data_IF_546970484374
#
_entry.id   IF_546970484374
#
_cell.length_a   1.000
_cell.length_b   1.000
_cell.length_c   1.000
_cell.angle_alpha   90.00
_cell.angle_beta   90.00
_cell.angle_gamma   90.00
#
_symmetry.space_group_name_H-M   'P 1'
#
loop_
_entity.id
_entity.type
_entity.pdbx_description
1 polymer ?
#
# COMPACT_ATOMS: atom_id res chain seq x y z
N UNK A 1 64.50 -12.61 -25.62
CA UNK A 1 63.26 -11.65 -24.99
C UNK A 1 62.10 -12.79 -25.17
N UNK A 2 61.80 -13.32 -23.90
CA UNK A 2 60.34 -13.78 -23.53
C UNK A 2 59.40 -12.82 -22.23
N UNK A 3 59.80 -11.71 -21.91
CA UNK A 3 58.90 -11.10 -21.09
C UNK A 3 57.57 -10.33 -21.37
N UNK A 4 57.81 -9.73 -22.58
CA UNK A 4 56.50 -8.71 -23.07
C UNK A 4 55.15 -9.25 -23.72
N UNK A 5 55.27 -10.89 -23.72
CA UNK A 5 53.82 -11.58 -23.96
C UNK A 5 53.16 -11.61 -22.83
N UNK A 6 54.28 -12.46 -21.68
CA UNK A 6 53.39 -12.06 -20.41
C UNK A 6 52.49 -10.90 -20.17
N UNK A 7 52.97 -10.01 -19.96
CA UNK A 7 51.76 -8.69 -19.55
C UNK A 7 50.97 -8.11 -20.45
N UNK A 8 50.98 -8.12 -21.50
CA UNK A 8 49.95 -8.28 -22.43
C UNK A 8 49.15 -9.23 -22.33
N UNK A 9 49.03 -10.08 -21.76
CA UNK A 9 47.73 -10.72 -21.91
C UNK A 9 47.26 -10.80 -20.62
N UNK A 10 47.61 -10.44 -19.35
CA UNK A 10 47.20 -9.86 -18.14
C UNK A 10 46.54 -8.58 -18.04
N UNK A 11 46.93 -7.88 -18.74
CA UNK A 11 46.17 -6.45 -19.23
C UNK A 11 44.75 -6.59 -19.56
N UNK A 12 44.67 -7.53 -21.05
CA UNK A 12 44.13 -7.62 -21.45
C UNK A 12 42.76 -8.36 -20.84
N UNK A 13 43.17 -9.29 -20.09
CA UNK A 13 42.39 -10.10 -18.99
C UNK A 13 41.96 -9.49 -17.99
N UNK A 14 42.35 -8.49 -17.42
CA UNK A 14 41.48 -7.43 -16.55
C UNK A 14 40.62 -6.50 -17.18
N UNK A 15 40.72 -6.15 -18.29
CA UNK A 15 40.26 -5.12 -19.45
C UNK A 15 38.87 -6.00 -19.41
N UNK A 16 39.05 -7.45 -19.99
CA UNK A 16 37.42 -7.91 -20.19
C UNK A 16 36.74 -8.34 -19.13
N UNK A 17 37.36 -8.93 -17.20
CA UNK A 17 36.87 -8.28 -16.56
C UNK A 17 36.30 -7.23 -15.97
N UNK A 18 37.07 -6.48 -16.01
CA UNK A 18 35.99 -4.92 -16.00
C UNK A 18 34.97 -4.32 -16.53
N UNK A 19 34.85 -4.93 -17.88
CA UNK A 19 34.16 -4.21 -18.77
C UNK A 19 32.45 -5.40 -18.48
N UNK A 20 32.91 -6.59 -18.04
CA UNK A 20 31.74 -7.50 -17.91
C UNK A 20 31.01 -6.49 -16.51
N UNK A 21 31.43 -6.36 -15.58
CA UNK A 21 31.00 -5.72 -14.41
C UNK A 21 29.86 -4.97 -14.56
N UNK A 22 29.29 -3.77 -16.09
CA UNK A 22 28.91 -2.71 -15.64
C UNK A 22 27.61 -3.12 -16.31
N UNK A 23 27.10 -3.83 -17.04
CA UNK A 23 26.33 -4.45 -17.73
C UNK A 23 25.14 -5.43 -17.29
N UNK A 24 24.79 -5.18 -15.81
CA UNK A 24 23.85 -5.98 -15.12
C UNK A 24 23.15 -4.85 -14.04
N UNK A 25 22.79 -3.52 -14.38
CA UNK A 25 22.20 -2.94 -13.83
C UNK A 25 20.58 -3.33 -14.53
N UNK A 26 20.08 -4.48 -14.22
CA UNK A 26 19.41 -4.95 -14.50
C UNK A 26 18.30 -3.97 -13.85
N UNK A 27 17.37 -3.24 -14.52
CA UNK A 27 16.57 -2.73 -14.16
C UNK A 27 15.22 -4.03 -13.25
N UNK A 28 15.71 -3.95 -11.74
CA UNK A 28 14.71 -4.99 -11.11
C UNK A 28 13.14 -4.17 -11.00
N UNK A 29 12.43 -4.61 -12.36
CA UNK A 29 10.99 -4.45 -12.33
C UNK A 29 10.74 -4.74 -10.74
N UNK A 30 9.94 -4.02 -9.99
CA UNK A 30 9.52 -3.86 -8.84
C UNK A 30 8.59 -4.62 -8.91
N UNK A 31 8.96 -6.08 -8.26
CA UNK A 31 7.50 -6.91 -7.81
C UNK A 31 6.42 -6.49 -7.54
N UNK A 32 5.29 -6.87 -8.57
CA UNK A 32 3.59 -6.51 -8.01
C UNK A 32 3.22 -7.32 -6.82
N UNK A 33 3.13 -5.95 -5.69
CA UNK A 33 3.02 -6.77 -4.28
C UNK A 33 1.74 -6.36 -3.71
N UNK A 34 1.25 -6.75 -3.16
CA UNK A 34 -0.13 -6.99 -2.68
C UNK A 34 -0.34 -6.59 -1.54
N UNK A 35 -1.21 -5.41 -1.14
CA UNK A 35 -1.23 -3.93 0.31
C UNK A 35 -2.26 -4.04 0.92
N UNK A 36 -2.51 -4.13 1.78
CA UNK A 36 -3.57 -4.08 2.96
C UNK A 36 -4.18 -2.60 3.70
N UNK A 37 -5.33 -2.47 3.54
CA UNK A 37 -5.82 -1.26 4.49
C UNK A 37 -7.25 -1.33 4.87
N UNK A 38 -7.85 0.07 5.70
CA UNK A 38 -8.93 0.01 5.77
C UNK A 38 -10.01 1.53 6.08
N UNK A 39 -10.64 1.63 5.68
CA UNK A 39 -11.55 3.00 6.03
C UNK A 39 -12.12 2.99 7.67
N UNK A 40 -11.89 4.23 8.13
CA UNK A 40 -12.57 4.66 9.64
C UNK A 40 -13.48 6.08 9.22
N UNK A 41 -14.37 6.25 9.76
CA UNK A 41 -15.44 7.34 9.96
C UNK A 41 -15.98 7.70 11.43
N UNK A 42 -15.75 8.94 12.20
CA UNK A 42 -16.39 8.82 13.30
C UNK A 42 -17.07 9.88 13.64
N UNK A 43 -18.17 10.48 14.42
CA UNK A 43 -18.87 11.65 14.88
C UNK A 43 -18.91 11.22 16.59
N UNK A 44 -18.07 12.46 17.18
CA UNK A 44 -18.34 12.35 18.59
C UNK A 44 -19.89 12.67 18.71
N UNK A 45 -20.64 13.67 18.44
CA UNK A 45 -21.90 14.14 18.79
C UNK A 45 -22.78 12.70 19.08
N UNK A 46 -23.04 12.19 17.91
CA UNK A 46 -23.51 10.99 18.02
C UNK A 46 -22.98 9.30 18.22
N UNK A 47 -21.73 9.70 18.87
CA UNK A 47 -20.90 9.08 19.59
C UNK A 47 -20.83 7.51 18.95
N UNK A 48 -20.40 7.57 17.25
CA UNK A 48 -20.71 6.45 16.30
C UNK A 48 -18.99 6.19 15.63
N UNK A 49 -18.63 5.08 15.65
CA UNK A 49 -17.51 4.61 14.94
C UNK A 49 -18.47 3.62 13.29
N UNK A 50 -17.67 4.21 12.34
CA UNK A 50 -18.01 3.36 11.05
C UNK A 50 -16.89 2.88 10.29
N UNK A 51 -16.51 1.40 10.77
CA UNK A 51 -15.42 0.99 10.47
C UNK A 51 -15.25 -0.43 8.89
N UNK A 52 -14.67 -0.28 8.01
CA UNK A 52 -14.53 -0.96 7.02
C UNK A 52 -14.07 -2.62 6.98
N UNK A 53 -14.21 -3.49 6.57
CA UNK A 53 -13.43 -4.43 6.74
C UNK A 53 -11.93 -4.10 6.08
N UNK A 54 -10.94 -5.04 6.09
CA UNK A 54 -9.27 -4.75 5.95
C UNK A 54 -9.75 -5.06 4.04
N UNK A 55 -9.52 -4.05 3.40
CA UNK A 55 -9.20 -4.36 2.08
C UNK A 55 -7.52 -4.33 1.21
N UNK A 56 -7.76 -4.68 0.16
CA UNK A 56 -6.75 -5.20 -0.75
C UNK A 56 -6.60 -4.01 -1.71
N UNK A 57 -5.03 -3.74 -1.81
CA UNK A 57 -5.14 -3.32 -3.20
C UNK A 57 -3.69 -3.53 -3.67
N UNK A 58 -2.80 -3.18 -4.95
CA UNK A 58 -1.34 -3.46 -5.74
C UNK A 58 -0.40 -2.43 -6.05
N UNK A 59 0.98 -2.77 -5.59
CA UNK A 59 1.59 -1.30 -6.04
C UNK A 59 2.38 -1.85 -7.19
N UNK A 60 3.01 -1.22 -7.65
CA UNK A 60 3.80 -1.51 -8.96
C UNK A 60 2.98 -2.23 -9.42
N UNK A 61 1.97 -1.87 -9.85
CA UNK A 61 1.33 -2.55 -11.11
C UNK A 61 0.91 -2.15 -12.56
N UNK A 62 1.36 -2.78 -13.30
CA UNK A 62 1.62 -2.62 -14.95
C UNK A 62 -0.33 -2.44 -15.51
N UNK A 63 -0.82 -2.71 -14.55
CA UNK A 63 -2.37 -3.12 -15.34
C UNK A 63 -3.35 -1.92 -14.39
N UNK A 64 -3.04 -1.57 -13.06
CA UNK A 64 -3.63 -1.40 -12.19
C UNK A 64 -3.26 0.18 -11.59
N UNK A 65 -3.92 1.56 -11.15
CA UNK A 65 -3.30 2.31 -10.32
C UNK A 65 -3.04 1.71 -9.40
N UNK A 66 -1.30 2.48 -9.13
CA UNK A 66 -1.00 1.65 -7.41
C UNK A 66 -2.02 2.35 -6.38
N UNK A 67 -2.05 1.34 -5.36
CA UNK A 67 -3.07 1.71 -4.37
C UNK A 67 -2.04 2.78 -3.72
N UNK A 68 -3.14 3.75 -3.59
CA UNK A 68 -2.66 5.16 -2.38
C UNK A 68 -3.62 5.38 -1.04
N UNK A 69 -3.04 5.95 -0.10
CA UNK A 69 -4.20 6.11 0.87
C UNK A 69 -4.81 6.89 0.73
N UNK A 70 -5.24 7.87 -0.50
CA UNK A 70 -5.70 9.24 -0.81
C UNK A 70 -7.03 8.65 -1.85
N UNK A 71 -6.63 7.45 -2.54
CA UNK A 71 -7.66 6.79 -3.52
C UNK A 71 -8.82 5.67 -2.27
N UNK A 72 -8.08 5.26 -1.21
CA UNK A 72 -9.02 5.01 -0.48
C UNK A 72 -9.50 5.74 0.67
N UNK A 73 -9.23 7.10 1.22
CA UNK A 73 -9.83 7.98 1.39
C UNK A 73 -11.36 8.37 0.83
N UNK A 74 -10.82 8.61 -0.62
CA UNK A 74 -11.90 9.32 -1.48
C UNK A 74 -13.00 8.13 -1.80
N UNK A 75 -13.01 6.93 -1.64
CA UNK A 75 -13.85 5.85 -2.22
C UNK A 75 -14.40 5.19 -0.56
N UNK A 76 -13.98 5.46 0.28
CA UNK A 76 -14.47 4.97 1.61
C UNK A 76 -15.41 6.83 2.17
N UNK A 77 -14.92 7.60 1.82
CA UNK A 77 -15.81 8.86 1.44
C UNK A 77 -17.76 8.67 0.66
N UNK A 78 -16.80 8.56 -0.18
CA UNK A 78 -18.20 8.32 -0.82
C UNK A 78 -18.91 7.24 -0.71
N UNK A 79 -18.79 6.08 -0.12
CA UNK A 79 -19.06 5.19 0.70
C UNK A 79 -19.85 5.78 1.82
N UNK A 80 -19.19 6.64 2.83
CA UNK A 80 -20.28 7.12 3.65
C UNK A 80 -21.18 8.04 2.97
N UNK A 81 -20.79 8.86 2.68
CA UNK A 81 -21.94 9.64 1.94
C UNK A 81 -23.32 9.17 1.40
N UNK A 82 -23.19 7.74 0.99
CA UNK A 82 -24.17 7.08 1.08
C UNK A 82 -24.94 6.15 2.16
N UNK A 83 -23.87 6.02 2.89
CA UNK A 83 -25.03 5.54 4.27
C UNK A 83 -24.90 6.18 5.57
N UNK A 84 -24.59 7.42 5.52
CA UNK A 84 -24.90 8.57 6.09
C UNK A 84 -24.79 10.07 5.43
N UNK A 85 -26.26 10.18 5.65
CA UNK A 85 -27.02 11.61 4.52
C UNK A 85 -25.79 12.87 5.32
N UNK A 86 -25.43 12.95 6.21
CA UNK A 86 -24.86 13.68 7.07
C UNK A 86 -23.14 13.65 7.05
N UNK A 87 -22.83 12.58 6.15
CA UNK A 87 -21.51 12.94 5.91
C UNK A 87 -20.21 13.72 6.75
N UNK A 88 -20.92 15.06 6.61
CA UNK A 88 -20.12 16.46 6.35
C UNK A 88 -19.98 16.62 7.91
N UNK A 89 -20.34 15.90 8.66
CA UNK A 89 -20.50 15.85 10.40
C UNK A 89 -19.58 15.05 10.87
N UNK A 90 -19.28 14.19 10.24
CA UNK A 90 -18.32 13.14 10.43
C UNK A 90 -16.69 13.65 10.34
N UNK A 91 -15.70 13.11 11.54
CA UNK A 91 -14.55 13.09 10.76
C UNK A 91 -13.80 12.04 10.65
N UNK A 92 -13.59 12.08 9.01
CA UNK A 92 -12.95 11.26 8.04
C UNK A 92 -12.05 10.34 8.52
N UNK A 93 -10.67 9.29 8.66
CA UNK A 93 -9.93 9.19 8.16
C UNK A 93 -9.62 8.12 7.44
N UNK A 94 -9.16 7.91 6.12
CA UNK A 94 -8.88 6.68 5.75
C UNK A 94 -7.60 6.27 6.73
N UNK A 95 -7.03 4.74 6.85
CA UNK A 95 -5.44 4.46 6.97
C UNK A 95 -4.99 3.91 5.62
N UNK A 96 -3.77 3.95 6.10
CA UNK A 96 -2.73 3.65 4.37
C UNK A 96 -2.49 2.38 4.30
N UNK A 97 -2.72 1.80 3.22
CA UNK A 97 -1.98 0.43 2.60
C UNK A 97 -0.45 0.13 3.18
N UNK A 98 -0.63 -1.13 3.10
CA UNK A 98 1.34 -1.68 3.62
C UNK A 98 1.36 -2.62 3.05
N UNK A 99 2.52 -2.88 2.58
CA UNK A 99 3.12 -3.80 1.18
C UNK A 99 3.61 -4.53 1.59
N UNK A 100 3.71 -5.62 3.13
CA UNK A 100 4.34 -6.75 3.31
C UNK A 100 3.12 -7.38 3.83
N UNK A 101 3.33 -9.09 3.88
CA UNK A 101 2.36 -10.05 3.90
C UNK A 101 2.05 -9.95 5.41
N UNK A 102 3.41 -10.07 6.62
CA UNK A 102 3.32 -10.08 8.09
C UNK A 102 2.34 -8.65 8.30
N UNK A 103 2.05 -7.47 7.44
CA UNK A 103 1.46 -6.42 7.39
C UNK A 103 -0.14 -6.20 7.26
N UNK A 104 -0.49 -7.52 7.03
CA UNK A 104 -1.90 -7.83 7.04
C UNK A 104 -2.42 -7.83 8.56
N UNK A 105 -1.67 -8.63 9.53
CA UNK A 105 -1.25 -8.54 11.01
C UNK A 105 -1.29 -7.22 11.88
N UNK A 106 -0.52 -6.35 10.65
CA UNK A 106 -0.25 -5.09 11.71
C UNK A 106 -1.91 -4.62 11.14
N UNK A 107 -1.99 -4.39 10.02
CA UNK A 107 -3.18 -3.44 9.81
C UNK A 107 -4.40 -4.25 10.51
N UNK A 108 -4.77 -5.29 10.57
CA UNK A 108 -5.58 -6.20 11.59
C UNK A 108 -5.37 -5.81 13.07
N UNK A 109 -4.36 -5.98 13.43
CA UNK A 109 -3.91 -5.17 14.89
C UNK A 109 -4.34 -3.44 15.14
N UNK A 110 -4.39 -2.64 13.69
CA UNK A 110 -4.08 -1.59 13.85
C UNK A 110 -6.07 -1.24 13.87
N UNK A 111 -6.67 -1.54 12.74
CA UNK A 111 -7.75 -2.06 12.77
C UNK A 111 -8.78 -2.30 14.20
N UNK A 112 -8.10 -3.18 15.23
CA UNK A 112 -8.50 -3.97 16.40
C UNK A 112 -8.56 -2.62 17.65
N UNK A 113 -7.04 -2.18 17.37
CA UNK A 113 -6.55 -1.07 18.15
C UNK A 113 -7.56 0.17 18.36
N UNK A 114 -8.16 0.76 17.20
CA UNK A 114 -8.69 1.79 16.29
C UNK A 114 -10.33 1.15 17.41
N UNK A 115 -10.70 0.31 17.07
CA UNK A 115 -11.89 -0.05 17.27
C UNK A 115 -12.31 -0.59 19.01
N UNK A 116 -10.42 -0.87 19.66
CA UNK A 116 -11.02 -1.09 20.76
C UNK A 116 -10.64 0.59 21.84
N UNK A 117 -10.27 1.36 21.32
CA UNK A 117 -10.13 2.94 21.30
C UNK A 117 -11.32 3.41 21.31
N UNK A 118 -11.98 3.68 20.54
CA UNK A 118 -13.45 4.03 20.40
C UNK A 118 -14.65 3.68 21.05
N UNK A 119 -14.50 1.47 21.25
CA UNK A 119 -15.61 1.14 22.61
C UNK A 119 -15.48 1.60 23.97
N UNK A 120 -13.89 2.16 24.62
CA UNK A 120 -13.34 2.17 25.79
C UNK A 120 -14.20 3.58 25.60
N UNK A 121 -14.24 4.20 24.32
CA UNK A 121 -14.98 5.77 24.42
C UNK A 121 -16.42 6.22 24.53
N UNK A 122 -17.01 5.04 24.93
CA UNK A 122 -18.51 4.28 24.42
C UNK A 122 -19.03 4.75 23.40
N UNK A 123 -18.47 4.58 22.24
CA UNK A 123 -19.12 4.83 20.98
C UNK A 123 -19.53 3.37 20.38
N UNK A 124 -20.67 3.31 19.71
CA UNK A 124 -21.62 2.20 18.68
C UNK A 124 -20.45 2.07 17.81
N UNK A 125 -20.19 1.21 17.53
CA UNK A 125 -18.97 0.39 16.10
C UNK A 125 -19.94 0.01 15.02
N UNK A 126 -20.17 0.00 14.18
CA UNK A 126 -21.06 -0.06 12.95
C UNK A 126 -19.93 -0.53 12.22
N UNK A 127 -19.91 -1.93 11.75
CA UNK A 127 -18.94 -2.42 10.77
C UNK A 127 -19.65 -2.44 9.33
N UNK A 128 -18.88 -1.46 8.54
CA UNK A 128 -19.27 -1.87 7.30
C UNK A 128 -18.88 -2.92 6.31
N UNK A 129 -19.43 -3.94 6.03
CA UNK A 129 -19.10 -5.29 5.51
C UNK A 129 -18.71 -5.63 4.46
N UNK A 130 -19.75 -4.73 3.80
CA UNK A 130 -20.32 -4.16 1.98
C UNK A 130 -19.45 -3.24 1.77
N UNK A 131 -18.15 -2.63 2.08
CA UNK A 131 -17.17 -1.86 1.66
C UNK A 131 -16.24 -2.89 0.63
N UNK A 132 -15.65 -2.19 -0.28
CA UNK A 132 -14.45 -2.66 -1.17
C UNK A 132 -13.37 -1.77 -1.65
N UNK A 133 -12.19 -1.94 -1.80
CA UNK A 133 -11.68 -1.22 -2.32
C UNK A 133 -11.69 -1.43 -4.26
N UNK A 134 -11.99 -0.44 -4.80
CA UNK A 134 -12.14 -0.43 -6.35
C UNK A 134 -10.56 -0.32 -7.00
N UNK A 135 -9.78 -0.97 -7.44
CA UNK A 135 -8.50 -1.19 -8.50
C UNK A 135 -9.54 -0.44 -9.50
N UNK A 136 -9.06 0.59 -10.06
CA UNK A 136 -8.42 1.76 -11.38
C UNK A 136 -7.63 1.23 -11.96
N UNK A 137 -8.23 0.70 -13.25
CA UNK A 137 -7.12 0.56 -14.84
C UNK A 137 -6.51 1.67 -14.56
N UNK A 138 -5.23 1.54 -15.08
CA UNK A 138 -4.41 2.66 -15.80
C UNK A 138 -5.55 3.14 -17.42
N UNK A 139 -5.65 4.40 -17.73
CA UNK A 139 -6.43 4.50 -18.68
C UNK A 139 -4.91 4.70 -19.61
N UNK A 140 -5.12 3.91 -20.97
CA UNK A 140 -4.22 3.26 -22.00
C UNK A 140 -4.23 4.97 -22.60
#
# INVERSE_FOLDING_TARGET
>A
MKKNKTILRLSLLLLILSTFSFLTKASAQSQETNVYGFGYSYNYNTKTLYVSNIVSGVINSEVYVDAMTINLKNQWNDKMKVITKDYYTYNSTANGFASDRDVYDKIYKERTKLIGKYKAEDFSIINVTDFYFAKEKKNE
#
